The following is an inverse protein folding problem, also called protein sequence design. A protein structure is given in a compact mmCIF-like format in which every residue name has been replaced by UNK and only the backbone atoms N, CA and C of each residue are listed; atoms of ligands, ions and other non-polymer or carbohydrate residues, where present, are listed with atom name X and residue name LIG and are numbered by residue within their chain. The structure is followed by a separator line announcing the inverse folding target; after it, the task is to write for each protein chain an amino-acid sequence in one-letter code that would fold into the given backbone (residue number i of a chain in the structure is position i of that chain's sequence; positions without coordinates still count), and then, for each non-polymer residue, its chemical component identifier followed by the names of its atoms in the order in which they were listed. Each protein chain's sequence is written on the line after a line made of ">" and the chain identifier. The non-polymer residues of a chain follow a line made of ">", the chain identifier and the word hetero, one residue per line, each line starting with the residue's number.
data_IF_996283178519
#
_entry.id   IF_996283178519
#
_cell.length_a   1.000
_cell.length_b   1.000
_cell.length_c   1.000
_cell.angle_alpha   90.00
_cell.angle_beta   90.00
_cell.angle_gamma   90.00
#
_symmetry.space_group_name_H-M   'P 1'
#
loop_
_entity.id
_entity.type
_entity.pdbx_description
1 polymer ?
#
# COMPACT_ATOMS: atom_id res chain seq x y z
N UNK A 1 11.37 15.56 19.47
CA UNK A 1 12.44 15.07 18.33
C UNK A 1 13.14 16.82 17.62
N UNK A 2 14.18 16.50 17.65
CA UNK A 2 14.91 17.89 16.96
C UNK A 2 14.03 17.65 15.54
N UNK A 3 13.33 18.91 14.81
CA UNK A 3 13.24 18.99 13.63
C UNK A 3 13.77 20.10 12.48
N UNK A 4 14.61 18.61 12.10
CA UNK A 4 15.57 18.91 11.44
C UNK A 4 15.01 19.75 9.41
N UNK A 5 13.79 20.21 9.72
CA UNK A 5 13.87 20.98 8.40
C UNK A 5 14.05 22.19 8.18
N UNK A 6 14.07 23.04 6.91
CA UNK A 6 14.61 24.34 7.04
C UNK A 6 13.78 25.37 7.77
N UNK A 7 12.69 24.61 7.37
CA UNK A 7 11.17 25.00 7.85
C UNK A 7 10.64 24.48 9.32
N UNK A 8 10.51 24.97 10.24
CA UNK A 8 10.78 24.30 11.18
C UNK A 8 8.60 24.39 11.43
N UNK A 9 8.01 24.32 10.68
CA UNK A 9 6.57 24.38 10.73
C UNK A 9 6.24 23.27 9.88
N UNK A 10 7.35 22.47 8.94
CA UNK A 10 7.38 21.51 8.22
C UNK A 10 7.69 20.01 8.43
N UNK A 11 7.05 18.98 8.41
CA UNK A 11 8.10 17.62 7.94
C UNK A 11 8.95 17.72 7.27
N UNK A 12 10.35 17.03 7.88
CA UNK A 12 11.44 16.97 7.09
C UNK A 12 11.71 16.72 5.46
N UNK A 13 10.77 14.88 5.19
CA UNK A 13 10.86 14.30 4.31
C UNK A 13 9.88 14.57 2.77
N UNK A 14 8.36 14.90 4.10
CA UNK A 14 7.63 14.97 2.48
C UNK A 14 6.96 16.28 2.52
N UNK A 15 8.04 17.19 2.99
CA UNK A 15 7.60 19.03 3.60
C UNK A 15 6.40 19.13 3.43
N UNK A 16 5.12 18.88 4.14
CA UNK A 16 4.05 19.22 4.54
C UNK A 16 4.24 19.70 5.75
N UNK A 17 2.87 20.55 6.09
CA UNK A 17 2.09 21.13 7.69
C UNK A 17 0.97 20.61 7.93
N UNK A 18 0.74 21.20 9.14
CA UNK A 18 -0.75 20.39 9.94
C UNK A 18 -1.45 21.59 8.62
N UNK A 19 -2.71 20.94 7.50
CA UNK A 19 -3.81 21.88 6.70
C UNK A 19 -3.44 21.41 5.22
N UNK A 20 -2.09 20.98 5.11
CA UNK A 20 -1.56 20.39 3.76
C UNK A 20 -2.44 19.43 3.35
N UNK A 21 -2.47 18.39 3.83
CA UNK A 21 -3.04 17.59 4.18
C UNK A 21 -4.68 16.78 4.40
N UNK A 22 -5.37 16.17 4.07
CA UNK A 22 -6.46 15.83 5.10
C UNK A 22 -6.74 14.61 5.84
N UNK A 23 -7.65 14.32 6.32
CA UNK A 23 -7.22 12.98 7.03
C UNK A 23 -7.21 11.33 6.32
N UNK A 24 -7.67 11.56 5.76
CA UNK A 24 -7.76 10.53 4.52
C UNK A 24 -6.75 10.49 3.55
N UNK A 25 -5.91 9.79 3.09
CA UNK A 25 -4.51 9.44 2.44
C UNK A 25 -4.59 8.46 1.28
N UNK A 26 -4.51 8.27 0.06
CA UNK A 26 -3.85 7.13 -0.43
C UNK A 26 -2.41 7.27 -0.74
N UNK A 27 -1.65 6.05 -0.56
CA UNK A 27 -0.77 6.00 -0.64
C UNK A 27 -0.14 5.66 -1.64
N UNK A 28 0.50 5.28 -2.34
CA UNK A 28 0.91 5.11 -3.52
C UNK A 28 3.19 4.97 -3.97
N UNK A 29 3.20 3.37 -4.43
CA UNK A 29 4.99 3.43 -4.27
C UNK A 29 5.38 4.41 -5.57
N UNK A 30 5.04 4.82 -6.51
CA UNK A 30 5.47 5.69 -7.90
C UNK A 30 4.79 6.92 -7.73
N UNK A 31 5.72 7.98 -7.43
CA UNK A 31 5.28 9.13 -7.41
C UNK A 31 4.46 9.74 -8.76
N UNK A 32 4.99 9.24 -9.97
CA UNK A 32 4.19 9.61 -10.83
C UNK A 32 2.77 9.31 -11.31
N UNK A 33 2.42 8.25 -10.65
CA UNK A 33 0.96 7.76 -9.92
C UNK A 33 -0.01 8.74 -9.05
N UNK A 34 0.71 9.71 -8.59
CA UNK A 34 0.06 10.55 -7.36
C UNK A 34 -0.89 11.31 -8.04
N UNK A 35 -0.08 11.80 -9.44
CA UNK A 35 -1.38 12.50 -10.32
C UNK A 35 -2.03 11.76 -10.91
N UNK A 36 -2.18 10.37 -11.39
CA UNK A 36 -3.13 9.84 -11.84
C UNK A 36 -4.31 9.74 -10.84
N UNK A 37 -3.74 9.33 -9.40
CA UNK A 37 -4.99 9.27 -8.43
C UNK A 37 -5.71 10.60 -7.93
N UNK A 38 -5.02 11.81 -7.97
CA UNK A 38 -5.28 13.28 -8.48
C UNK A 38 -6.80 13.42 -8.92
N UNK A 39 -6.50 12.95 -10.15
CA UNK A 39 -7.36 13.25 -10.95
C UNK A 39 -8.95 12.91 -10.60
N UNK A 40 -9.06 11.75 -9.70
CA UNK A 40 -10.10 11.43 -9.14
C UNK A 40 -10.68 12.04 -8.12
N UNK A 41 -9.95 13.09 -7.69
CA UNK A 41 -10.62 13.99 -6.40
C UNK A 41 -11.15 15.29 -6.99
N UNK A 42 -12.07 15.88 -6.53
CA UNK A 42 -12.28 16.72 -6.76
C UNK A 42 -11.34 17.88 -6.04
N UNK A 43 -11.26 19.34 -7.25
CA UNK A 43 -10.61 20.23 -7.22
C UNK A 43 -9.34 19.98 -6.58
N UNK A 44 -8.28 19.04 -7.01
CA UNK A 44 -7.22 18.74 -6.83
C UNK A 44 -5.76 19.46 -7.32
N UNK A 45 -4.85 19.88 -6.30
CA UNK A 45 -3.82 20.74 -6.61
C UNK A 45 -2.63 19.88 -5.87
N UNK A 46 -1.51 20.01 -6.82
CA UNK A 46 0.03 19.74 -6.35
C UNK A 46 0.05 20.63 -4.74
N UNK A 47 0.64 19.87 -3.55
CA UNK A 47 0.85 20.35 -2.68
C UNK A 47 2.52 20.41 -2.09
N UNK A 48 3.12 19.41 -2.67
CA UNK A 48 4.63 19.19 -1.95
C UNK A 48 5.23 18.38 -2.96
N UNK A 49 6.23 18.49 -3.62
CA UNK A 49 7.33 17.44 -4.19
C UNK A 49 8.61 17.44 -3.47
N UNK A 50 9.29 16.25 -2.68
CA UNK A 50 10.06 15.88 -2.42
C UNK A 50 10.43 14.76 -2.58
N UNK A 51 11.75 14.39 -2.94
CA UNK A 51 12.22 13.07 -2.71
C UNK A 51 11.25 12.36 -3.78
N UNK A 52 11.02 11.17 -3.33
CA UNK A 52 10.27 10.24 -3.83
C UNK A 52 8.50 10.59 -2.93
N UNK A 53 8.62 11.66 -2.57
CA UNK A 53 7.07 11.83 -1.78
C UNK A 53 6.92 12.98 -2.37
N UNK A 54 5.69 12.85 -3.50
CA UNK A 54 4.64 13.72 -4.16
C UNK A 54 3.62 13.96 -3.67
N UNK A 55 2.88 14.47 -3.11
CA UNK A 55 1.83 14.88 -2.32
C UNK A 55 0.61 16.29 -2.98
N UNK A 56 -0.79 15.32 -3.46
CA UNK A 56 -1.79 16.31 -3.94
C UNK A 56 -3.06 16.23 -3.01
N UNK A 57 -3.74 17.66 -2.96
CA UNK A 57 -5.01 17.79 -2.08
C UNK A 57 -5.98 17.80 -2.78
N UNK A 58 -7.38 17.32 -2.61
CA UNK A 58 -8.16 18.04 -3.04
C UNK A 58 -9.14 17.50 -2.12
N UNK A 59 -10.55 16.69 -2.70
CA UNK A 59 -12.11 17.01 -2.02
C UNK A 59 -12.80 15.49 -2.71
N UNK A 60 -13.03 14.74 -1.73
CA UNK A 60 -13.85 14.14 -2.17
C UNK A 60 -15.41 13.89 -1.52
N UNK A 61 -16.91 14.32 -2.02
CA UNK A 61 -18.08 14.87 -1.31
C UNK A 61 -17.48 15.79 -0.25
N UNK A 62 -17.06 16.86 -0.50
CA UNK A 62 -16.70 18.04 0.26
C UNK A 62 -15.57 17.69 1.78
N UNK A 63 -15.32 16.48 1.46
CA UNK A 63 -14.17 16.17 2.33
C UNK A 63 -12.87 16.06 1.88
N UNK A 64 -12.19 17.07 2.71
CA UNK A 64 -10.39 16.91 2.10
C UNK A 64 -9.79 15.47 2.53
N UNK A 65 -9.30 15.42 1.53
CA UNK A 65 -8.46 14.26 1.09
C UNK A 65 -6.88 14.60 0.22
N UNK A 66 -6.01 13.45 0.42
CA UNK A 66 -4.44 13.73 -0.43
C UNK A 66 -4.75 11.63 -0.98
N UNK A 67 -3.37 12.37 -1.99
CA UNK A 67 -2.65 11.26 -1.87
C UNK A 67 -1.05 11.21 -1.89
N UNK A 68 -0.54 10.80 -1.08
CA UNK A 68 1.03 10.92 -1.30
C UNK A 68 1.81 9.56 -1.94
N UNK A 69 3.41 9.51 -2.20
CA UNK A 69 3.76 8.57 -2.76
C UNK A 69 5.19 7.93 -1.60
N UNK A 70 5.09 7.05 -1.81
CA UNK A 70 6.00 6.04 -0.39
C UNK A 70 7.18 5.81 -1.32
N UNK A 71 7.67 5.72 -2.16
CA UNK A 71 8.34 5.33 -2.96
C UNK A 71 8.61 3.66 -2.89
N UNK A 72 9.58 2.88 -3.19
CA UNK A 72 10.00 1.21 -3.04
C UNK A 72 10.18 0.99 -1.39
N UNK A 73 9.77 0.20 -1.04
CA UNK A 73 10.46 -0.54 0.55
C UNK A 73 9.87 0.00 1.33
N UNK A 74 9.56 -0.55 3.07
CA UNK A 74 9.41 -0.27 4.13
C UNK A 74 9.96 1.13 4.61
N UNK A 75 11.20 1.56 4.49
CA UNK A 75 11.72 2.50 5.14
C UNK A 75 11.00 3.26 4.59
N UNK A 76 11.48 4.04 3.18
CA UNK A 76 10.56 5.43 2.89
C UNK A 76 8.90 5.30 2.80
N UNK A 77 8.28 4.28 2.97
CA UNK A 77 6.56 4.06 3.33
C UNK A 77 6.55 4.01 4.93
N UNK A 78 7.11 4.01 5.60
CA UNK A 78 7.38 4.10 7.24
C UNK A 78 7.54 6.22 7.55
N UNK A 79 8.74 6.23 6.67
CA UNK A 79 9.00 7.99 6.54
C UNK A 79 7.14 9.01 6.53
N UNK A 80 6.47 8.07 5.05
CA UNK A 80 5.42 9.23 5.13
C UNK A 80 4.65 9.16 6.10
N UNK A 81 4.08 7.40 6.05
CA UNK A 81 3.16 7.41 7.46
C UNK A 81 3.42 8.32 8.24
N UNK A 82 4.21 8.09 8.98
CA UNK A 82 4.60 9.03 10.18
C UNK A 82 4.56 10.13 10.06
N UNK A 83 5.18 11.14 8.86
CA UNK A 83 5.55 12.49 8.91
C UNK A 83 3.81 12.76 8.49
N UNK A 84 2.90 12.36 7.44
CA UNK A 84 1.74 12.04 7.52
C UNK A 84 0.69 12.43 8.59
N UNK A 85 1.10 11.27 9.31
CA UNK A 85 0.28 11.27 11.03
C UNK A 85 0.41 12.48 11.85
N UNK A 86 1.91 13.07 11.90
CA UNK A 86 2.75 13.99 12.60
C UNK A 86 1.60 15.41 12.39
N UNK A 87 1.17 15.65 10.62
CA UNK A 87 0.27 16.73 9.75
C UNK A 87 -1.17 16.54 9.98
N UNK A 88 -1.43 15.33 10.55
CA UNK A 88 -3.48 15.08 10.79
C UNK A 88 -3.88 13.73 10.28
N UNK A 89 -2.64 13.50 9.09
CA UNK A 89 -3.48 11.95 8.46
C UNK A 89 -4.02 10.79 9.47
N UNK A 90 -4.98 10.08 9.53
CA UNK A 90 -5.49 8.91 9.98
C UNK A 90 -5.53 8.32 9.75
N UNK A 91 -6.10 7.81 8.69
CA UNK A 91 -6.44 6.92 7.51
C UNK A 91 -6.16 7.08 6.24
N UNK A 92 -5.62 5.41 5.86
CA UNK A 92 -4.53 5.28 5.04
C UNK A 92 -4.73 4.17 3.97
N UNK A 93 -4.90 4.41 2.72
CA UNK A 93 -5.00 3.01 1.91
C UNK A 93 -3.91 3.40 1.21
N UNK A 94 -3.08 1.98 0.92
CA UNK A 94 -1.89 1.80 -0.06
C UNK A 94 -2.59 1.35 -1.57
N UNK A 95 -2.27 1.99 -2.25
CA UNK A 95 -2.22 1.39 -4.19
C UNK A 95 -1.03 1.38 -4.24
N UNK A 96 -1.14 -0.14 -4.81
CA UNK A 96 0.31 -0.92 -5.55
C UNK A 96 -0.13 -1.52 -6.53
N UNK A 97 1.05 -2.69 -6.78
CA UNK A 97 0.94 -3.31 -7.49
C UNK A 97 1.71 -4.77 -6.97
N UNK A 98 1.50 -6.24 -7.44
CA UNK A 98 2.31 -7.18 -6.79
C UNK A 98 2.47 -8.63 -7.75
N UNK A 99 2.83 -9.06 -7.72
CA UNK A 99 3.02 -10.45 -8.57
C UNK A 99 1.67 -11.57 -7.64
N UNK A 100 1.87 -12.57 -8.80
CA UNK A 100 0.70 -13.51 -7.74
C UNK A 100 1.65 -14.72 -7.78
N UNK A 101 1.13 -15.43 -6.13
CA UNK A 101 1.53 -16.27 -5.88
C UNK A 101 0.42 -17.93 -6.20
N UNK A 102 -0.57 -17.56 -5.36
CA UNK A 102 -1.67 -18.11 -5.86
C UNK A 102 -2.19 -18.38 -7.20
N UNK A 103 -2.89 -19.91 -7.58
CA UNK A 103 -3.22 -20.09 -8.92
C UNK A 103 -4.10 -19.74 -9.46
N UNK A 104 -4.96 -19.03 -8.72
CA UNK A 104 -6.65 -18.48 -8.89
C UNK A 104 -6.32 -16.93 -9.19
N UNK A 105 -5.00 -16.45 -8.63
CA UNK A 105 -5.35 -15.15 -8.89
C UNK A 105 -4.70 -14.82 -9.86
N UNK A 106 -4.75 -13.98 -10.54
CA UNK A 106 -4.94 -13.57 -12.14
C UNK A 106 -4.24 -12.44 -12.45
N UNK A 107 -3.47 -12.16 -13.74
CA UNK A 107 -2.98 -10.81 -13.84
C UNK A 107 -4.25 -10.16 -14.27
N UNK A 108 -4.89 -8.92 -13.11
CA UNK A 108 -5.43 -7.67 -13.68
C UNK A 108 -6.28 -7.81 -12.69
N UNK A 109 -6.46 -9.31 -11.98
CA UNK A 109 -7.14 -9.28 -11.04
C UNK A 109 -6.78 -8.22 -9.74
N UNK A 110 -7.30 -8.02 -8.81
CA UNK A 110 -6.92 -7.02 -7.32
C UNK A 110 -7.15 -7.81 -6.38
N UNK A 111 -5.84 -8.14 -5.27
CA UNK A 111 -5.78 -8.13 -4.14
C UNK A 111 -5.99 -6.84 -3.06
N UNK A 112 -7.29 -7.40 -2.21
CA UNK A 112 -6.87 -6.94 -0.80
C UNK A 112 -6.34 -7.45 0.47
N UNK A 113 -5.39 -6.94 0.68
CA UNK A 113 -4.60 -7.58 1.76
C UNK A 113 -5.55 -7.63 3.31
N UNK A 114 -5.62 -8.41 4.11
CA UNK A 114 -5.86 -9.05 5.32
C UNK A 114 -5.17 -8.38 5.94
N UNK A 115 -3.80 -9.32 5.99
CA UNK A 115 -2.33 -8.63 7.07
C UNK A 115 -1.19 -9.24 5.81
N UNK A 116 0.27 -8.80 6.40
CA UNK A 116 1.13 -9.03 5.43
C UNK A 116 2.29 -9.88 6.33
N UNK A 117 2.78 -11.08 5.40
CA UNK A 117 4.34 -11.47 6.17
C UNK A 117 5.27 -10.55 6.14
N UNK A 118 5.85 -10.40 7.21
CA UNK A 118 7.07 -9.70 7.56
C UNK A 118 8.32 -9.74 7.06
N UNK A 119 8.55 -10.15 6.46
CA UNK A 119 10.11 -10.79 5.53
C UNK A 119 10.56 -9.54 5.23
N UNK A 120 10.55 -8.70 5.88
CA UNK A 120 11.22 -7.24 5.84
C UNK A 120 12.23 -6.53 6.83
N UNK A 121 12.68 -5.44 7.06
CA UNK A 121 13.61 -5.01 8.21
C UNK A 121 12.68 -3.83 8.82
N UNK A 122 11.95 -2.66 8.18
CA UNK A 122 11.06 -1.87 8.96
C UNK A 122 10.38 -2.27 10.29
N UNK A 123 9.33 -3.39 9.72
CA UNK A 123 8.93 -3.20 11.23
C UNK A 123 9.32 -3.80 11.95
N UNK A 124 10.24 -4.42 12.15
CA UNK A 124 10.97 -5.57 13.30
C UNK A 124 11.71 -4.21 13.73
N UNK A 125 11.85 -3.01 13.45
CA UNK A 125 12.21 -1.74 14.26
C UNK A 125 11.07 -0.90 15.08
N UNK A 126 9.88 -1.33 14.80
CA UNK A 126 8.85 -1.06 15.58
C UNK A 126 8.15 -2.14 16.42
N UNK A 127 7.83 -2.93 16.05
CA UNK A 127 7.05 -4.02 17.12
C UNK A 127 8.17 -5.41 16.34
N UNK A 128 8.30 -6.06 18.12
CA UNK A 128 8.31 -7.46 18.26
C UNK A 128 8.21 -8.42 17.06
N UNK A 129 9.02 -9.33 16.34
CA UNK A 129 8.70 -10.04 14.94
C UNK A 129 7.47 -11.00 14.96
N UNK A 130 6.77 -11.15 16.17
CA UNK A 130 5.60 -12.12 16.67
C UNK A 130 4.30 -11.30 16.19
N UNK A 131 4.29 -9.71 16.45
CA UNK A 131 3.29 -8.79 16.17
C UNK A 131 3.01 -9.11 14.74
N UNK A 132 1.58 -9.29 14.73
CA UNK A 132 1.20 -9.37 13.37
C UNK A 132 0.75 -7.92 12.51
N UNK A 133 1.55 -7.98 11.36
CA UNK A 133 0.99 -6.99 10.54
C UNK A 133 -0.51 -7.16 9.52
N UNK A 134 -1.01 -6.63 10.25
CA UNK A 134 -2.74 -6.67 9.81
C UNK A 134 -3.43 -5.34 9.52
N UNK A 135 -3.88 -5.42 8.77
CA UNK A 135 -5.00 -4.55 7.97
C UNK A 135 -5.92 -3.98 8.99
N UNK A 136 -6.58 -2.46 8.97
CA UNK A 136 -7.60 -2.24 9.74
C UNK A 136 -8.93 -2.97 8.86
N UNK A 137 -9.19 -3.52 9.97
CA UNK A 137 -11.14 -4.81 9.65
C UNK A 137 -12.04 -3.41 9.19
N UNK A 138 -12.12 -2.29 9.55
CA UNK A 138 -13.06 -1.46 8.55
C UNK A 138 -12.75 -0.65 7.46
N UNK A 139 -11.37 -0.44 6.91
CA UNK A 139 -10.73 -0.37 5.68
C UNK A 139 -11.11 -1.44 4.63
N UNK A 140 -10.42 -2.73 5.34
CA UNK A 140 -10.58 -3.89 4.51
C UNK A 140 -12.32 -4.23 4.08
N UNK A 141 -13.23 -3.84 5.01
CA UNK A 141 -14.63 -4.24 4.45
C UNK A 141 -14.64 -2.98 3.39
N UNK A 142 -14.46 -1.81 3.40
CA UNK A 142 -14.65 -0.31 2.55
C UNK A 142 -13.87 -1.05 1.00
N UNK A 143 -13.27 -1.49 1.09
CA UNK A 143 -12.24 -2.15 -0.14
C UNK A 143 -12.92 -3.13 -0.56
N UNK A 144 -13.31 -4.26 0.03
CA UNK A 144 -14.23 -4.90 -0.38
C UNK A 144 -15.67 -4.74 -0.82
N UNK A 145 -16.58 -3.35 -0.25
CA UNK A 145 -17.74 -3.47 -0.67
C UNK A 145 -16.75 -2.47 -2.11
N UNK A 146 -16.45 -1.64 -1.91
CA UNK A 146 -15.99 -0.97 -3.12
C UNK A 146 -15.37 -1.87 -4.47
N UNK A 147 -15.03 -2.96 -4.25
CA UNK A 147 -14.90 -4.07 -5.50
C UNK A 147 -16.30 -4.27 -6.03
N UNK A 148 -16.81 -4.69 -4.97
CA UNK A 148 -18.04 -5.74 -5.58
C UNK A 148 -18.99 -4.43 -5.95
N UNK A 149 -19.15 -3.69 -5.29
CA UNK A 149 -20.29 -2.11 -6.38
C UNK A 149 -19.89 -1.50 -7.87
N UNK A 150 -17.94 -2.20 -8.18
CA UNK A 150 -17.86 -1.57 -8.90
C UNK A 150 -17.51 -2.88 -10.37
N UNK A 151 -17.80 -4.16 -9.55
CA UNK A 151 -17.66 -5.82 -9.99
C UNK A 151 -16.49 -5.67 -10.95
N UNK A 152 -15.19 -5.12 -9.99
CA UNK A 152 -14.13 -5.53 -10.08
C UNK A 152 -13.47 -7.07 -9.93
N UNK A 153 -12.91 -8.32 -10.07
CA UNK A 153 -12.74 -9.74 -9.48
C UNK A 153 -11.46 -8.67 -8.77
N UNK A 154 -11.43 -9.63 -7.48
CA UNK A 154 -10.42 -9.44 -6.88
C UNK A 154 -10.22 -10.61 -5.65
N UNK A 155 -9.81 -10.55 -4.83
CA UNK A 155 -9.30 -11.52 -4.03
C UNK A 155 -8.66 -11.01 -2.35
N UNK A 156 -8.71 -11.18 -1.33
CA UNK A 156 -8.96 -11.08 0.17
C UNK A 156 -8.49 -12.18 1.25
N UNK A 157 -6.96 -11.53 1.23
CA UNK A 157 -5.81 -12.64 2.48
C UNK A 157 -4.70 -12.12 2.70
N UNK A 158 -3.98 -12.81 2.70
CA UNK A 158 -2.66 -12.58 3.51
C UNK A 158 -1.55 -11.91 1.98
N UNK A 159 -0.43 -11.15 2.17
CA UNK A 159 0.33 -10.81 1.38
C UNK A 159 1.89 -11.04 1.78
N UNK A 160 2.69 -11.35 0.74
CA UNK A 160 4.11 -11.10 1.51
C UNK A 160 5.05 -10.17 0.94
N UNK A 161 5.62 -9.19 1.67
CA UNK A 161 6.53 -8.10 1.86
C UNK A 161 8.06 -8.76 2.27
N UNK A 162 8.66 -7.67 1.52
CA UNK A 162 10.20 -8.07 1.06
C UNK A 162 10.84 -7.09 0.91
N UNK A 163 12.04 -6.92 1.34
CA UNK A 163 13.30 -6.12 1.10
C UNK A 163 13.71 -6.17 -0.30
N UNK A 164 14.10 -7.21 -0.87
CA UNK A 164 14.86 -7.25 -2.07
C UNK A 164 13.69 -7.66 -3.20
N UNK A 165 13.69 -7.21 -3.88
CA UNK A 165 12.51 -7.23 -5.24
C UNK A 165 13.70 -8.72 -6.24
N UNK A 166 14.46 -8.35 -6.43
CA UNK A 166 15.78 -9.10 -7.18
C UNK A 166 15.52 -11.62 -6.64
N UNK A 167 15.25 -10.47 -5.02
CA UNK A 167 15.00 -12.21 -4.12
C UNK A 167 13.76 -12.77 -4.57
N UNK A 168 12.73 -12.19 -5.24
CA UNK A 168 11.70 -12.81 -4.98
C UNK A 168 11.68 -13.29 -6.66
N UNK A 169 11.95 -13.07 -7.56
CA UNK A 169 12.38 -12.79 -9.31
C UNK A 169 13.79 -13.74 -9.56
N UNK A 170 14.64 -14.03 -9.14
CA UNK A 170 15.89 -14.57 -9.12
C UNK A 170 16.56 -15.34 -7.54
N UNK A 171 15.57 -15.93 -6.82
CA UNK A 171 16.23 -16.29 -5.60
C UNK A 171 17.64 -17.05 -5.67
N UNK A 172 17.32 -18.11 -6.58
CA UNK A 172 18.47 -18.89 -7.27
C UNK A 172 20.15 -18.45 -7.28
N UNK A 173 19.74 -17.30 -7.63
CA UNK A 173 21.42 -16.54 -8.21
C UNK A 173 21.42 -15.70 -6.42
N UNK A 174 20.74 -16.03 -5.82
CA UNK A 174 21.58 -15.13 -4.05
C UNK A 174 22.00 -15.99 -3.53
N UNK A 175 22.89 -15.71 -2.66
CA UNK A 175 23.84 -16.45 -1.68
C UNK A 175 22.60 -17.07 -0.61
N UNK A 176 21.83 -16.36 -0.21
CA UNK A 176 20.58 -16.83 0.41
C UNK A 176 19.39 -17.79 -0.09
N UNK A 177 19.74 -18.16 -1.60
CA UNK A 177 19.06 -18.88 -2.70
C UNK A 177 17.73 -19.83 -1.84
N UNK A 178 18.82 -20.71 -0.95
CA UNK A 178 18.21 -21.94 -0.34
C UNK A 178 16.90 -21.40 0.97
N UNK A 179 17.20 -19.94 1.47
CA UNK A 179 15.98 -19.73 2.40
C UNK A 179 14.92 -18.94 2.16
N UNK A 180 15.24 -18.49 0.86
CA UNK A 180 14.42 -17.63 -0.34
C UNK A 180 13.05 -18.43 -0.71
N UNK A 181 14.09 -19.37 -1.38
CA UNK A 181 13.34 -20.65 -2.01
C UNK A 181 12.59 -21.95 -0.83
N UNK A 182 13.01 -21.92 0.29
CA UNK A 182 12.37 -22.41 1.43
C UNK A 182 10.99 -21.50 1.87
N UNK A 183 10.90 -20.51 2.35
CA UNK A 183 10.44 -19.50 2.65
C UNK A 183 9.04 -19.56 1.57
N UNK A 184 9.61 -19.25 0.32
CA UNK A 184 8.61 -18.90 -1.16
C UNK A 184 7.67 -20.18 -0.67
N UNK A 185 8.42 -21.38 -0.93
CA UNK A 185 7.42 -22.47 -0.70
C UNK A 185 6.02 -22.69 0.55
N UNK A 186 7.12 -22.21 1.43
CA UNK A 186 6.16 -21.72 2.43
C UNK A 186 4.77 -21.05 2.61
N UNK A 187 4.88 -19.98 2.06
CA UNK A 187 3.70 -18.83 1.81
C UNK A 187 3.51 -19.26 0.55
N UNK A 188 3.12 -19.72 -0.25
CA UNK A 188 2.38 -20.57 -1.04
C UNK A 188 1.63 -21.86 -0.33
N UNK A 189 2.44 -22.53 0.16
CA UNK A 189 1.39 -23.11 1.31
C UNK A 189 0.57 -22.39 1.97
N UNK A 190 1.03 -21.54 2.44
CA UNK A 190 0.15 -21.14 3.52
C UNK A 190 -1.07 -20.47 3.33
N UNK A 191 -0.94 -20.38 1.81
CA UNK A 191 -2.33 -19.49 1.05
C UNK A 191 -2.22 -17.93 0.51
N UNK A 192 -0.69 -17.74 0.95
CA UNK A 192 -0.40 -16.15 0.65
C UNK A 192 -0.63 -15.63 -0.90
N UNK A 193 -1.53 -14.65 -1.23
CA UNK A 193 -2.14 -14.65 -2.47
C UNK A 193 -0.39 -14.03 -3.15
N UNK A 194 -0.47 -12.48 -2.45
CA UNK A 194 0.50 -12.17 -4.17
C UNK A 194 1.77 -11.76 -2.62
N UNK A 195 2.68 -11.32 -4.14
CA UNK A 195 3.68 -10.37 -3.30
C UNK A 195 4.08 -9.43 -3.66
N UNK A 196 4.23 -8.31 -2.63
CA UNK A 196 4.57 -6.72 -2.72
C UNK A 196 5.48 -6.84 -1.78
N UNK A 197 6.23 -5.19 -1.48
CA UNK A 197 7.24 -4.78 -0.57
C UNK A 197 6.69 -3.78 0.88
N UNK A 198 5.73 -3.46 0.81
CA UNK A 198 5.34 -2.02 1.48
C UNK A 198 4.59 -2.12 2.79
N UNK A 199 3.43 -3.09 2.47
CA UNK A 199 2.02 -3.43 3.45
C UNK A 199 2.34 -3.87 5.10
N UNK A 200 3.76 -4.57 4.98
CA UNK A 200 4.17 -5.06 6.36
C UNK A 200 4.54 -3.75 7.23
N UNK A 201 5.33 -3.40 6.33
CA UNK A 201 5.78 -2.15 7.39
C UNK A 201 4.28 -1.02 7.62
N UNK A 202 3.78 -0.47 6.81
CA UNK A 202 2.81 0.44 7.00
C UNK A 202 1.93 -0.49 7.91
N UNK A 203 1.28 -1.00 8.30
CA UNK A 203 0.41 -1.96 8.91
C UNK A 203 1.24 -2.11 10.62
N UNK A 204 2.12 -2.55 10.71
CA UNK A 204 2.76 -2.46 11.54
C UNK A 204 2.89 -0.77 12.20
N UNK A 205 3.55 0.08 11.69
CA UNK A 205 3.82 1.33 11.49
C UNK A 205 2.24 2.24 12.17
N UNK A 206 1.19 1.51 11.42
CA UNK A 206 0.21 2.54 11.54
C UNK A 206 -0.64 1.75 12.73
N UNK A 207 -0.49 0.58 13.47
CA UNK A 207 -0.64 -0.03 14.64
C UNK A 207 0.23 0.49 16.23
N UNK A 208 1.47 0.96 15.68
CA UNK A 208 2.03 1.74 16.46
C UNK A 208 1.36 3.19 16.85
N UNK A 209 1.09 4.09 15.51
CA UNK A 209 0.78 5.14 15.53
C UNK A 209 -0.95 5.45 16.07
N UNK A 210 -1.68 4.62 15.91
CA UNK A 210 -2.86 4.69 16.29
C UNK A 210 -3.63 5.11 15.16
N UNK A 211 -3.38 4.68 13.60
CA UNK A 211 -3.98 5.02 12.98
C UNK A 211 -4.36 3.77 11.98
N UNK A 212 -5.64 4.21 10.83
CA UNK A 212 -5.79 2.91 9.63
C UNK A 212 -4.99 3.07 9.24
N UNK A 213 -5.19 1.66 8.44
CA UNK A 213 -4.71 1.71 7.09
C UNK A 213 -4.78 0.37 6.89
N UNK A 214 -5.51 0.10 5.17
CA UNK A 214 -5.62 -1.07 4.56
C UNK A 214 -5.02 -0.68 3.37
N UNK A 215 -4.73 -2.18 2.38
CA UNK A 215 -4.41 -1.98 1.11
C UNK A 215 -5.11 -2.83 0.03
N UNK A 216 -5.06 -1.94 -1.36
CA UNK A 216 -5.68 -2.83 -2.42
C UNK A 216 -3.92 -2.82 -3.87
N UNK A 217 -4.24 -4.02 -4.24
CA UNK A 217 -2.77 -4.30 -5.41
C UNK A 217 -3.70 -4.93 -6.48
N UNK A 218 -3.26 -4.18 -7.47
CA UNK A 218 -3.08 -4.69 -8.82
C UNK A 218 -1.83 -5.96 -8.87
N UNK A 219 -2.39 -6.88 -9.34
CA UNK A 219 -1.85 -8.23 -10.02
C UNK A 219 -0.83 -8.01 -11.59
N UNK A 220 0.12 -7.79 -11.05
CA UNK A 220 0.44 -7.36 -12.93
C UNK A 220 0.60 -8.40 -13.54
N UNK A 221 1.09 -9.64 -12.63
CA UNK A 221 1.95 -11.37 -13.89
C UNK A 221 1.90 -11.89 -12.54
N UNK A 222 1.74 -12.98 -12.39
CA UNK A 222 1.95 -14.52 -11.60
C UNK A 222 2.92 -15.61 -11.81
N UNK A 223 4.05 -15.51 -11.32
CA UNK A 223 5.25 -16.59 -11.35
C UNK A 223 5.12 -17.64 -11.44
N UNK A 224 3.91 -18.28 -10.39
CA UNK A 224 3.58 -19.46 -10.49
C UNK A 224 2.74 -20.43 -11.45
N UNK A 225 1.70 -19.12 -12.05
CA UNK A 225 0.76 -19.57 -13.26
C UNK A 225 1.59 -19.80 -14.47
N UNK A 226 2.83 -18.76 -14.21
CA UNK A 226 3.98 -18.85 -15.31
C UNK A 226 4.71 -20.47 -15.35
N UNK A 227 5.28 -20.88 -13.97
CA UNK A 227 6.05 -21.66 -14.17
C UNK A 227 4.95 -23.06 -14.62
N UNK A 228 3.79 -23.38 -14.04
CA UNK A 228 2.81 -23.80 -14.85
C UNK A 228 2.31 -24.14 -16.09
N UNK A 229 2.83 -23.09 -17.13
CA UNK A 229 2.57 -23.31 -18.48
C UNK A 229 1.06 -22.41 -18.37
N UNK A 230 0.79 -21.78 -17.26
CA UNK A 230 -0.79 -21.26 -17.52
C UNK A 230 -0.92 -20.03 -17.84
N UNK A 231 -1.94 -19.33 -18.83
CA UNK A 231 -2.06 -18.44 -19.07
C UNK A 231 -1.77 -17.16 -17.64
N UNK A 232 -0.76 -16.19 -18.86
CA UNK A 232 0.06 -15.50 -17.87
C UNK A 232 0.24 -13.90 -18.59
N UNK A 233 -0.75 -12.86 -18.67
CA UNK A 233 -0.34 -11.94 -19.29
C UNK A 233 0.24 -10.95 -18.26
N UNK A 234 1.14 -9.58 -18.91
CA UNK A 234 1.53 -8.74 -18.12
C UNK A 234 0.87 -7.46 -18.23
N UNK A 235 0.17 -7.22 -17.00
CA UNK A 235 -1.00 -6.30 -17.47
C UNK A 235 -0.22 -4.78 -16.39
N UNK A 236 -0.67 -3.21 -16.55
CA UNK A 236 0.27 -2.68 -15.86
C UNK A 236 -0.31 -1.61 -15.68
N UNK A 237 -2.24 -1.19 -15.81
CA UNK A 237 -2.92 0.09 -16.06
C UNK A 237 -3.46 -0.31 -14.36
N UNK A 238 -3.11 0.31 -13.16
CA UNK A 238 -3.79 0.69 -12.37
C UNK A 238 -5.15 1.66 -11.72
N UNK A 239 -5.75 1.50 -13.22
CA UNK A 239 -7.19 2.28 -12.96
C UNK A 239 -7.94 1.75 -12.10
N UNK A 240 -8.16 -0.15 -12.03
CA UNK A 240 -9.15 -0.62 -11.33
C UNK A 240 -8.71 -0.61 -9.59
N UNK A 241 -7.20 -0.59 -9.39
CA UNK A 241 -6.99 -0.85 -7.84
C UNK A 241 -7.17 0.90 -7.32
N UNK A 242 -7.07 1.92 -7.66
CA UNK A 242 -7.51 3.89 -7.78
C UNK A 242 -9.17 3.53 -7.54
N UNK A 243 -9.44 3.60 -8.52
CA UNK A 243 -11.40 3.46 -8.44
C UNK A 243 -11.54 2.75 -7.15
N UNK A 244 -11.13 1.81 -6.83
CA UNK A 244 -11.37 1.17 -5.91
C UNK A 244 -11.05 1.72 -4.65
N UNK A 245 -9.92 2.35 -4.47
CA UNK A 245 -9.35 2.88 -3.33
C UNK A 245 -10.60 4.06 -2.60
N UNK A 246 -11.05 4.81 -4.11
CA UNK A 246 -11.14 6.14 -4.01
C UNK A 246 -12.88 5.88 -3.68
N UNK A 247 -13.71 4.54 -3.99
CA UNK A 247 -14.74 4.43 -3.47
C UNK A 247 -14.98 4.11 -2.20
N UNK A 248 -14.05 3.26 -1.83
CA UNK A 248 -13.62 2.77 -0.36
C UNK A 248 -13.23 3.94 0.60
N UNK A 249 -12.67 4.88 0.08
CA UNK A 249 -12.45 6.84 1.05
C UNK A 249 -14.20 7.03 1.23
N UNK A 250 -15.11 7.07 0.13
CA UNK A 250 -16.35 7.33 -0.02
C UNK A 250 -16.71 6.96 0.88
N UNK A 251 -16.79 5.62 0.71
CA UNK A 251 -17.67 4.56 1.50
C UNK A 251 -17.58 5.06 3.58
N UNK A 252 -16.07 4.96 3.37
CA UNK A 252 -15.73 5.55 4.68
C UNK A 252 -16.05 6.88 5.37
N UNK A 253 -16.09 8.11 4.36
CA UNK A 253 -16.61 9.31 4.96
C UNK A 253 -17.94 9.35 4.86
N UNK A 254 -19.10 8.35 4.21
CA UNK A 254 -20.18 8.59 4.53
C UNK A 254 -20.81 8.05 5.40
N UNK A 255 -19.98 6.99 6.10
CA UNK A 255 -20.30 5.98 7.76
C UNK A 255 -19.77 6.80 8.75
N UNK A 256 -18.64 8.05 8.51
CA UNK A 256 -18.17 8.80 9.62
C UNK A 256 -18.89 9.65 9.75
N UNK A 257 -19.93 10.35 8.63
CA UNK A 257 -21.21 11.32 8.83
C UNK A 257 -22.06 10.87 9.61
N UNK A 258 -22.29 9.72 9.60
CA UNK A 258 -23.39 9.22 10.15
C UNK A 258 -23.80 8.85 11.68
#
# INVERSE_FOLDING_TARGET
>A
MINYSEDKDRQYHVQLEEGDVGRYVILTGDPKRCQKIAEHFEDALPVADSREFTTYTGYLEGEKVSVTSTGIGGPSAAIALEELANVGADTFIRVGTSGGMQLEVKSGDLVIATGAVRMEGTSKEYAPVEFPAVSDFHITNALVEAAENLKIPYHVGVVECKDSFYGQHAPQTKPVGYELLNKWNAWVQCGCLTSEMESAALFVVASYRKVRIGTVLLTMANQERAKKGLDNPVVHDTEAPIRTAVEALRILIRKERR
#
